data_IF_518421073767
#
_entry.id   IF_518421073767
#
_cell.length_a   1.000
_cell.length_b   1.000
_cell.length_c   1.000
_cell.angle_alpha   90.00
_cell.angle_beta   90.00
_cell.angle_gamma   90.00
#
_symmetry.space_group_name_H-M   'P 1'
#
loop_
_entity.id
_entity.type
_entity.pdbx_description
1 polymer ?
#
# COMPACT_ATOMS: atom_id res chain seq x y z
N UNK A 1 17.43 -16.08 -0.16
CA UNK A 1 17.16 -17.29 -0.40
C UNK A 1 15.83 -17.41 -0.59
N UNK A 2 15.05 -17.88 -2.07
CA UNK A 2 13.44 -17.48 -1.63
C UNK A 2 12.73 -18.97 -1.57
N UNK A 3 11.55 -18.92 -1.11
CA UNK A 3 11.03 -19.80 -0.47
C UNK A 3 10.79 -21.09 -0.90
N UNK A 4 10.71 -22.13 -0.36
CA UNK A 4 10.62 -23.57 -0.32
C UNK A 4 9.24 -23.46 -1.41
N UNK A 5 8.63 -24.58 -1.78
CA UNK A 5 7.49 -24.41 -2.93
C UNK A 5 5.98 -24.85 -2.05
N UNK A 6 6.55 -25.00 -0.37
CA UNK A 6 4.95 -24.81 0.33
C UNK A 6 5.03 -23.53 0.77
N UNK A 7 6.24 -22.65 0.75
CA UNK A 7 5.94 -21.18 1.28
C UNK A 7 5.53 -20.39 0.21
N UNK A 8 5.73 -20.50 -0.87
CA UNK A 8 5.32 -20.34 -2.42
C UNK A 8 3.81 -20.32 -2.38
N UNK A 9 3.45 -21.39 -1.93
CA UNK A 9 2.00 -21.65 -1.91
C UNK A 9 1.02 -20.70 -0.59
N UNK A 10 1.75 -21.04 0.38
CA UNK A 10 0.75 -20.05 1.38
C UNK A 10 1.07 -18.60 1.43
N UNK A 11 2.59 -18.60 0.66
CA UNK A 11 2.52 -16.69 0.47
C UNK A 11 1.15 -16.56 -1.10
N UNK A 12 1.32 -17.24 -1.97
CA UNK A 12 -0.39 -17.08 -3.15
C UNK A 12 -1.49 -17.00 -2.06
N UNK A 13 -1.57 -17.55 -1.31
CA UNK A 13 -3.00 -17.56 -0.58
C UNK A 13 -2.92 -16.28 0.30
N UNK A 14 -1.56 -15.94 0.87
CA UNK A 14 -1.86 -14.88 1.88
C UNK A 14 -2.00 -13.50 0.84
N UNK A 15 -1.85 -13.38 -0.13
CA UNK A 15 -2.15 -12.80 -1.05
C UNK A 15 -3.53 -12.42 -1.18
N UNK A 16 -3.72 -13.53 -1.89
CA UNK A 16 -5.28 -13.44 -2.41
C UNK A 16 -6.27 -13.00 -1.19
N UNK A 17 -6.40 -13.41 -0.07
CA UNK A 17 -6.69 -12.91 1.42
C UNK A 17 -6.85 -11.73 1.81
N UNK A 18 -5.58 -10.76 1.38
CA UNK A 18 -5.39 -9.73 1.59
C UNK A 18 -6.22 -8.94 0.52
N UNK A 19 -6.64 -8.91 -0.95
CA UNK A 19 -6.96 -8.34 -2.15
C UNK A 19 -8.46 -8.97 -1.58
N UNK A 20 -8.47 -9.44 -1.16
CA UNK A 20 -10.14 -9.90 -0.94
C UNK A 20 -10.69 -9.28 0.46
N UNK A 21 -9.86 -9.07 1.27
CA UNK A 21 -10.04 -8.09 2.60
C UNK A 21 -10.21 -6.63 2.01
N UNK A 22 -9.55 -6.12 1.27
CA UNK A 22 -9.36 -5.09 1.12
C UNK A 22 -10.09 -4.54 0.15
N UNK A 23 -10.86 -5.40 -0.85
CA UNK A 23 -11.93 -5.35 -1.63
C UNK A 23 -13.14 -5.21 -0.80
N UNK A 24 -13.20 -6.13 0.28
CA UNK A 24 -14.79 -6.34 0.72
C UNK A 24 -15.01 -5.61 1.87
N UNK A 25 -14.14 -4.39 2.52
CA UNK A 25 -13.61 -3.11 3.21
C UNK A 25 -14.05 -1.45 2.03
N UNK A 26 -14.37 -1.82 0.94
CA UNK A 26 -13.93 -0.77 -0.01
C UNK A 26 -12.77 0.35 -0.38
N UNK A 27 -11.65 -0.74 0.42
CA UNK A 27 -10.28 -0.37 0.73
C UNK A 27 -9.61 -0.30 -0.56
N UNK A 28 -8.28 1.05 -1.35
CA UNK A 28 -7.68 0.75 -2.00
C UNK A 28 -6.09 0.48 -1.93
N UNK A 29 -5.41 -0.01 -0.62
CA UNK A 29 -4.39 -0.29 0.09
C UNK A 29 -4.70 -1.27 1.40
N UNK A 30 -4.20 -2.35 1.88
CA UNK A 30 -4.29 -2.98 2.85
C UNK A 30 -2.48 -3.70 3.63
N UNK A 31 -2.33 -3.48 4.30
CA UNK A 31 -1.13 -3.74 4.74
C UNK A 31 -1.40 -5.07 5.44
N UNK A 32 -0.02 -6.06 5.59
CA UNK A 32 -0.79 -7.75 6.26
C UNK A 32 -0.76 -7.51 7.89
N UNK A 33 -0.05 -6.07 8.78
CA UNK A 33 -0.35 -5.63 10.32
C UNK A 33 -2.00 -5.74 10.74
N UNK A 34 -2.55 -5.41 9.68
CA UNK A 34 -4.12 -5.07 9.44
C UNK A 34 -4.46 -6.34 10.04
N UNK A 35 -4.47 -7.31 9.44
CA UNK A 35 -4.73 -8.74 9.31
C UNK A 35 -4.08 -9.87 10.45
N UNK A 36 -3.41 -9.21 11.43
CA UNK A 36 -2.77 -10.16 11.87
C UNK A 36 -1.45 -11.01 11.55
N UNK A 37 -0.83 -10.41 10.30
CA UNK A 37 0.23 -10.93 9.80
C UNK A 37 1.76 -10.13 10.28
N UNK A 38 2.68 -10.15 10.89
CA UNK A 38 3.43 -9.39 11.26
C UNK A 38 4.43 -9.33 9.90
N UNK A 39 3.76 -9.02 8.79
CA UNK A 39 5.00 -9.39 7.70
C UNK A 39 5.10 -7.82 6.76
N UNK A 40 6.43 -7.35 6.15
CA UNK A 40 7.06 -6.25 5.70
C UNK A 40 6.50 -6.63 3.86
N UNK A 41 5.39 -6.19 4.06
CA UNK A 41 3.96 -6.19 2.94
C UNK A 41 2.87 -5.82 2.76
N UNK A 42 2.32 -4.83 1.87
CA UNK A 42 0.98 -4.65 1.69
C UNK A 42 0.85 -4.84 0.12
N UNK A 43 -0.58 -5.29 -0.05
CA UNK A 43 -1.11 -5.24 -1.28
C UNK A 43 -2.08 -3.49 -1.62
N UNK A 44 -1.79 -3.22 -3.09
CA UNK A 44 -3.09 -2.16 -3.10
C UNK A 44 -3.27 -2.37 -4.90
N UNK A 45 -4.66 -1.31 -4.89
CA UNK A 45 -5.22 -1.33 -6.48
C UNK A 45 -6.15 -0.15 -5.84
N UNK A 46 -5.51 0.60 -7.49
CA UNK A 46 -6.53 1.66 -7.47
C UNK A 46 -7.22 1.59 -8.81
N UNK A 47 -8.42 1.68 -8.88
CA UNK A 47 -9.27 1.53 -10.00
C UNK A 47 -9.30 3.37 -10.75
N UNK A 48 -10.01 2.98 -11.41
CA UNK A 48 -9.89 4.48 -12.52
C UNK A 48 -11.39 4.72 -11.87
N UNK A 49 -11.31 6.26 -12.01
CA UNK A 49 -12.61 7.08 -10.98
C UNK A 49 -12.79 8.14 -11.87
N UNK A 50 -14.76 7.77 -12.12
CA UNK A 50 -14.88 8.50 -12.89
C UNK A 50 -15.48 10.31 -12.03
N UNK A 51 -15.83 9.62 -10.55
CA UNK A 51 -15.48 10.86 -9.85
C UNK A 51 -14.30 11.81 -9.43
N UNK A 52 -13.01 11.10 -9.47
CA UNK A 52 -11.98 11.28 -9.83
C UNK A 52 -10.75 10.99 -10.80
N UNK A 53 -11.32 12.17 -12.04
CA UNK A 53 -10.70 11.52 -13.14
C UNK A 53 -9.07 11.85 -13.02
N UNK A 54 -8.76 12.85 -12.21
CA UNK A 54 -6.47 12.91 -11.80
C UNK A 54 -6.24 12.34 -11.13
N UNK A 55 -6.98 11.17 -10.60
CA UNK A 55 -6.25 10.18 -9.80
C UNK A 55 -5.95 8.73 -10.91
N UNK A 56 -4.63 8.59 -11.08
CA UNK A 56 -3.84 7.76 -11.94
C UNK A 56 -4.36 6.45 -11.65
N UNK A 57 -4.64 5.15 -11.74
CA UNK A 57 -4.93 4.16 -11.81
C UNK A 57 -4.00 3.68 -11.42
N UNK A 58 -3.80 2.41 -10.64
CA UNK A 58 -2.41 1.74 -10.51
C UNK A 58 -3.57 -0.05 -10.33
N UNK A 59 -2.60 -0.77 -11.07
CA UNK A 59 -3.20 -2.28 -11.49
C UNK A 59 -2.83 -3.30 -9.81
N UNK A 60 -3.37 -3.99 -9.99
CA UNK A 60 -2.84 -4.83 -8.26
C UNK A 60 -1.36 -5.29 -8.37
N UNK A 61 -0.85 -4.38 -7.20
CA UNK A 61 0.49 -4.22 -6.91
C UNK A 61 0.52 -4.99 -5.52
N UNK A 62 1.61 -5.81 -5.63
CA UNK A 62 2.07 -6.23 -4.15
C UNK A 62 3.57 -5.92 -3.67
N UNK A 63 3.38 -5.16 -2.80
CA UNK A 63 4.84 -4.85 -2.05
C UNK A 63 5.16 -5.09 -0.87
N UNK A 64 6.25 -5.80 -1.19
CA UNK A 64 7.31 -6.58 -0.07
C UNK A 64 8.20 -5.98 0.11
N UNK A 65 9.07 -5.63 1.73
CA UNK A 65 9.62 -4.84 1.65
C UNK A 65 10.29 -3.31 1.31
N UNK A 66 9.09 -2.86 1.18
CA UNK A 66 9.27 -0.91 0.66
C UNK A 66 9.97 -0.40 1.40
N UNK A 67 10.68 0.12 0.69
CA UNK A 67 11.58 1.73 1.32
C UNK A 67 11.45 2.77 0.24
N UNK A 68 11.13 3.65 0.71
CA UNK A 68 10.92 5.40 0.07
C UNK A 68 12.47 5.27 0.58
N UNK A 69 13.34 5.51 -0.67
CA UNK A 69 15.09 6.41 -1.13
C UNK A 69 14.55 7.57 -1.26
N UNK A 70 13.16 8.65 -1.69
CA UNK A 70 13.07 9.41 -2.12
C UNK A 70 11.57 10.16 -1.68
N UNK A 71 11.88 11.06 -1.36
CA UNK A 71 10.79 12.35 -0.92
C UNK A 71 10.82 13.68 -1.87
N UNK A 72 9.56 14.41 -1.85
CA UNK A 72 9.69 15.71 -2.60
C UNK A 72 9.76 16.59 -1.32
N UNK A 73 10.29 17.92 -1.62
CA UNK A 73 10.02 18.64 -0.46
C UNK A 73 8.40 19.29 -0.44
N UNK A 74 7.49 18.65 -1.33
CA UNK A 74 6.09 19.12 -1.47
C UNK A 74 5.00 18.55 -0.35
N UNK A 75 4.72 18.75 0.62
CA UNK A 75 3.40 18.20 1.38
C UNK A 75 1.85 18.81 0.71
N UNK A 76 1.29 18.19 0.51
CA UNK A 76 -0.29 17.85 0.40
C UNK A 76 -1.01 17.56 1.25
N UNK A 77 -2.09 18.46 2.37
CA UNK A 77 -2.82 17.74 2.67
C UNK A 77 -4.26 17.11 2.17
N UNK A 78 -4.87 16.05 2.39
CA UNK A 78 -6.52 15.13 2.15
C UNK A 78 -6.49 14.75 2.82
N UNK A 79 -7.95 13.94 2.77
CA UNK A 79 -8.54 13.05 3.51
C UNK A 79 -8.05 11.65 3.29
N UNK A 80 -7.63 11.60 4.44
CA UNK A 80 -7.70 9.76 4.57
C UNK A 80 -8.09 9.04 5.45
N UNK A 81 -8.73 7.51 5.11
CA UNK A 81 -9.39 6.90 5.84
C UNK A 81 -8.58 5.18 6.59
N UNK A 82 -8.46 4.91 7.60
CA UNK A 82 -8.21 3.67 7.46
C UNK A 82 -8.81 2.44 7.81
N UNK A 83 -8.74 1.18 6.98
CA UNK A 83 -9.56 0.53 7.19
C UNK A 83 -9.61 -0.79 8.77
N UNK A 84 -8.50 -0.41 9.63
CA UNK A 84 -8.07 -0.46 11.19
C UNK A 84 -9.06 0.72 11.79
N UNK A 85 -9.57 1.87 11.54
CA UNK A 85 -10.33 2.71 11.69
C UNK A 85 -11.43 3.05 10.97
N UNK A 86 -12.48 2.60 10.92
CA UNK A 86 -13.71 2.45 10.44
C UNK A 86 -14.28 3.82 10.00
N UNK A 87 -14.67 4.21 11.53
CA UNK A 87 -15.55 5.82 12.08
C UNK A 87 -14.55 6.67 11.52
N UNK A 88 -12.93 6.72 11.72
CA UNK A 88 -12.02 7.94 11.73
C UNK A 88 -11.70 8.76 10.58
N UNK A 89 -11.65 9.73 10.17
CA UNK A 89 -11.14 9.88 9.08
C UNK A 89 -10.14 11.42 9.17
N UNK A 90 -9.21 11.54 9.10
CA UNK A 90 -8.42 13.22 9.02
C UNK A 90 -7.55 13.48 7.81
N UNK A 91 -7.25 14.71 8.08
CA UNK A 91 -7.10 15.51 7.16
C UNK A 91 -5.33 15.38 7.25
N UNK A 92 -4.25 14.60 6.62
CA UNK A 92 -2.96 14.06 6.83
C UNK A 92 -1.99 14.81 5.63
N UNK A 93 -1.25 15.25 6.27
CA UNK A 93 -0.01 15.76 5.14
C UNK A 93 0.85 14.91 4.88
N UNK A 94 0.83 14.61 3.40
CA UNK A 94 1.60 13.21 2.50
C UNK A 94 3.05 14.16 1.46
N UNK A 95 4.11 13.60 1.57
CA UNK A 95 5.06 14.36 0.31
C UNK A 95 3.86 13.60 -0.60
N UNK A 96 4.15 14.89 -1.62
CA UNK A 96 3.45 14.88 -3.15
C UNK A 96 4.13 14.07 -3.94
N UNK A 97 4.99 13.30 -3.92
CA UNK A 97 5.92 12.48 -4.70
C UNK A 97 6.98 11.58 -3.60
N UNK A 98 7.48 10.29 -4.21
CA UNK A 98 8.07 9.61 -3.32
C UNK A 98 8.58 8.90 -4.46
N UNK A 99 10.15 7.94 -4.19
CA UNK A 99 10.46 6.97 -5.09
C UNK A 99 10.11 5.68 -3.98
N UNK A 100 9.79 4.56 -4.26
CA UNK A 100 9.70 3.23 -3.59
C UNK A 100 10.79 2.51 -4.13
N UNK A 101 11.43 1.85 -3.80
CA UNK A 101 12.25 0.49 -3.81
C UNK A 101 11.70 -0.43 -3.15
N UNK A 102 11.17 -1.82 -4.07
CA UNK A 102 10.42 -3.14 -3.10
C UNK A 102 10.37 -3.96 -3.65
N UNK A 103 10.03 -5.63 -3.50
CA UNK A 103 9.90 -6.65 -4.05
C UNK A 103 8.70 -7.06 -4.56
N UNK A 104 8.60 -7.74 -5.39
CA UNK A 104 7.12 -7.93 -6.02
C UNK A 104 6.77 -9.56 -5.52
N UNK A 105 5.69 -10.17 -5.98
CA UNK A 105 5.55 -11.28 -5.37
C UNK A 105 6.21 -12.58 -5.79
N UNK A 106 7.02 -12.18 -6.96
CA UNK A 106 8.38 -13.00 -7.38
C UNK A 106 9.76 -12.76 -6.59
N UNK A 107 9.70 -12.10 -5.86
CA UNK A 107 10.88 -11.66 -5.01
C UNK A 107 12.02 -10.75 -6.19
N UNK A 108 11.02 -10.14 -8.02
CA UNK A 108 12.16 -9.23 -8.39
C UNK A 108 12.23 -7.84 -7.69
N UNK A 109 13.55 -7.07 -7.71
CA UNK A 109 13.53 -5.92 -7.70
C UNK A 109 12.42 -4.72 -8.14
N UNK A 110 11.86 -3.98 -7.69
CA UNK A 110 10.67 -3.35 -8.44
C UNK A 110 11.51 -1.52 -7.81
N UNK A 111 11.59 -0.30 -8.69
CA UNK A 111 11.83 1.10 -8.49
C UNK A 111 10.60 1.42 -9.12
N UNK A 112 9.48 1.99 -8.25
CA UNK A 112 8.12 2.83 -8.68
C UNK A 112 8.46 4.22 -8.08
N UNK A 113 8.03 5.77 -9.01
CA UNK A 113 8.22 6.91 -9.05
C UNK A 113 6.72 7.11 -8.77
N UNK A 114 6.53 7.50 -7.40
CA UNK A 114 4.88 7.94 -7.05
C UNK A 114 4.09 9.09 -7.32
N UNK A 115 3.31 9.79 -7.41
CA UNK A 115 2.57 10.99 -7.02
C UNK A 115 1.27 11.13 -7.10
N UNK A 116 0.86 12.35 -6.46
CA UNK A 116 -0.14 12.37 -5.98
C UNK A 116 -0.92 11.30 -5.18
N UNK A 117 -2.33 10.44 -5.30
CA UNK A 117 -2.92 10.05 -4.30
C UNK A 117 -2.30 8.40 -4.68
N UNK A 118 -1.29 7.71 -5.61
CA UNK A 118 -0.33 6.91 -5.24
C UNK A 118 0.89 6.80 -4.13
N UNK A 119 1.16 8.08 -4.31
CA UNK A 119 2.08 8.39 -2.80
C UNK A 119 1.53 8.43 -2.15
N UNK A 120 0.54 8.97 -1.71
CA UNK A 120 -0.30 9.06 -0.03
C UNK A 120 -0.64 7.58 0.15
N UNK A 121 -1.03 6.73 -0.70
CA UNK A 121 -1.68 5.20 -0.46
C UNK A 121 -0.36 4.78 0.48
N UNK A 122 0.81 4.52 -0.71
CA UNK A 122 2.21 3.91 -0.41
C UNK A 122 2.41 4.74 0.89
N UNK A 123 2.50 6.00 0.92
CA UNK A 123 2.82 6.43 2.52
C UNK A 123 2.40 6.01 3.74
N UNK A 124 0.86 5.95 3.40
CA UNK A 124 -0.21 5.30 4.00
C UNK A 124 0.20 3.72 4.69
N UNK A 125 0.61 2.63 3.66
CA UNK A 125 0.76 1.39 4.07
C UNK A 125 1.83 1.19 4.52
N UNK A 126 2.87 2.07 4.32
CA UNK A 126 4.25 2.23 4.49
C UNK A 126 4.30 2.73 6.18
N UNK A 127 2.86 3.12 6.69
CA UNK A 127 3.31 3.21 8.42
C UNK A 127 2.65 2.41 8.59
N UNK A 128 1.53 1.50 8.15
CA UNK A 128 1.21 0.43 8.68
C UNK A 128 2.45 -0.70 9.27
N UNK A 129 3.42 -0.53 8.12
CA UNK A 129 4.74 -1.55 8.21
C UNK A 129 5.43 -0.83 9.54
N UNK A 130 5.05 -0.10 9.72
CA UNK A 130 6.00 0.70 11.02
C UNK A 130 5.24 0.80 12.36
N UNK A 131 3.91 0.42 12.65
CA UNK A 131 3.01 0.71 13.45
C UNK A 131 2.58 1.72 13.79
N UNK A 132 2.31 2.20 13.06
CA UNK A 132 2.16 3.94 12.30
C UNK A 132 0.52 3.85 11.88
N UNK A 133 -0.17 4.47 12.16
CA UNK A 133 -2.12 4.43 12.08
C UNK A 133 -2.04 5.48 11.06
N UNK A 134 -2.67 6.87 11.51
CA UNK A 134 -2.99 7.98 10.69
C UNK A 134 -2.21 9.15 11.32
N UNK A 135 -1.41 9.70 10.07
CA UNK A 135 -0.27 10.68 10.27
C UNK A 135 -0.47 12.00 9.53
#
# INVERSE_FOLDING_TARGET
MFLKTANKSRFQKLIQQMFYTMKRAGGVGLASPQINKPLQMFVVEIKKSKIRPEVKPLKKTIVVNPKITSYSKKLANDWEGCLSLPAIRGLVPRYTDIIVEFYNQLGKKQIMKLSGFQARVFQHEIDHLNGILIK
#
